data_IF_408803996685
#
_entry.id   IF_408803996685
#
_cell.length_a   1.000
_cell.length_b   1.000
_cell.length_c   1.000
_cell.angle_alpha   90.00
_cell.angle_beta   90.00
_cell.angle_gamma   90.00
#
_symmetry.space_group_name_H-M   'P 1'
#
loop_
_entity.id
_entity.type
_entity.pdbx_description
1 polymer ?
#
# COMPACT_ATOMS: atom_id res chain seq x y z
N UNK A 1 49.67 64.51 -36.04
CA UNK A 1 49.46 62.71 -36.13
C UNK A 1 48.64 62.04 -35.42
N UNK A 2 47.54 61.84 -36.47
CA UNK A 2 46.56 61.10 -35.60
C UNK A 2 46.77 59.58 -35.38
N UNK A 3 46.42 59.33 -33.84
CA UNK A 3 46.11 57.89 -33.88
C UNK A 3 44.76 57.40 -34.22
N UNK A 4 44.56 56.71 -35.34
CA UNK A 4 43.43 56.06 -36.31
C UNK A 4 43.66 54.68 -34.93
N UNK A 5 42.72 54.66 -34.11
CA UNK A 5 42.50 52.91 -33.66
C UNK A 5 42.46 52.11 -34.40
N UNK A 6 42.83 51.17 -34.36
CA UNK A 6 42.64 50.01 -35.35
C UNK A 6 41.02 49.20 -34.62
N UNK A 7 40.43 49.59 -34.63
CA UNK A 7 39.03 49.21 -34.75
C UNK A 7 38.76 48.25 -35.68
N UNK A 8 39.38 46.81 -36.04
CA UNK A 8 38.46 45.28 -36.42
C UNK A 8 37.22 45.29 -36.47
N UNK A 9 36.15 46.15 -37.32
CA UNK A 9 34.91 45.78 -36.80
C UNK A 9 34.59 43.96 -37.69
N UNK A 10 33.47 43.56 -36.89
CA UNK A 10 33.47 42.17 -36.71
C UNK A 10 32.82 41.96 -38.47
N UNK A 11 33.39 40.91 -39.07
CA UNK A 11 33.35 40.13 -39.93
C UNK A 11 31.40 39.74 -40.26
N UNK A 12 30.84 39.80 -40.98
CA UNK A 12 29.44 39.63 -41.10
C UNK A 12 29.63 37.93 -41.25
N UNK A 13 30.49 37.40 -41.15
CA UNK A 13 30.46 35.78 -41.12
C UNK A 13 30.71 35.47 -39.01
N UNK A 14 31.53 36.39 -38.78
CA UNK A 14 31.35 36.15 -37.42
C UNK A 14 30.31 36.65 -36.17
N UNK A 15 29.52 37.52 -37.20
CA UNK A 15 28.14 37.67 -36.50
C UNK A 15 27.40 36.29 -36.65
N UNK A 16 27.05 35.71 -38.04
CA UNK A 16 26.23 34.53 -38.31
C UNK A 16 26.98 33.69 -37.31
N UNK A 17 28.03 33.19 -36.76
CA UNK A 17 28.64 31.72 -36.38
C UNK A 17 28.21 32.85 -34.96
N UNK A 18 28.37 33.52 -34.23
CA UNK A 18 28.01 33.96 -32.71
C UNK A 18 26.43 33.57 -32.77
N UNK A 19 25.50 34.25 -33.48
CA UNK A 19 24.51 34.12 -33.61
C UNK A 19 23.65 32.58 -33.60
N UNK A 20 24.63 31.93 -34.67
CA UNK A 20 24.25 30.42 -34.35
C UNK A 20 24.91 29.82 -33.24
N UNK A 21 25.89 29.82 -32.77
CA UNK A 21 26.58 29.95 -31.21
C UNK A 21 25.39 30.02 -30.75
N UNK A 22 25.05 30.41 -30.46
CA UNK A 22 23.81 31.43 -29.25
C UNK A 22 22.56 30.71 -29.16
N UNK A 23 22.37 30.75 -30.66
CA UNK A 23 21.41 29.38 -30.91
C UNK A 23 21.10 28.29 -30.32
N UNK A 24 21.81 27.79 -30.84
CA UNK A 24 22.59 26.12 -30.03
C UNK A 24 22.37 25.94 -28.95
N UNK A 25 22.98 27.19 -28.24
CA UNK A 25 22.96 27.46 -26.89
C UNK A 25 21.52 27.42 -26.20
N UNK A 26 20.73 28.42 -26.23
CA UNK A 26 19.47 28.37 -26.00
C UNK A 26 18.92 27.29 -25.98
N UNK A 27 19.03 26.30 -27.20
CA UNK A 27 18.32 24.94 -27.81
C UNK A 27 18.83 23.60 -26.78
N UNK A 28 19.90 23.86 -26.35
CA UNK A 28 20.27 22.77 -25.32
C UNK A 28 20.20 23.52 -23.98
N UNK A 29 19.65 24.90 -23.39
CA UNK A 29 19.53 24.88 -22.31
C UNK A 29 17.97 24.77 -22.30
N UNK A 30 17.23 24.49 -23.18
CA UNK A 30 15.76 24.49 -23.01
C UNK A 30 15.48 22.91 -23.12
N UNK A 31 16.30 22.00 -23.69
CA UNK A 31 16.02 20.87 -23.92
C UNK A 31 16.39 20.13 -22.52
N UNK A 32 17.50 20.77 -21.26
CA UNK A 32 17.98 20.35 -20.40
C UNK A 32 16.73 20.91 -19.47
N UNK A 33 16.15 21.74 -19.84
CA UNK A 33 15.32 22.26 -18.71
C UNK A 33 13.87 21.58 -18.65
N UNK A 34 13.56 21.02 -19.79
CA UNK A 34 12.25 20.23 -20.10
C UNK A 34 12.85 18.85 -19.24
N UNK A 35 13.57 18.31 -19.34
CA UNK A 35 13.82 17.09 -19.25
C UNK A 35 14.15 17.22 -17.36
N UNK A 36 14.84 18.28 -16.71
CA UNK A 36 14.78 18.50 -15.46
C UNK A 36 12.83 18.47 -14.86
N UNK A 37 12.75 19.35 -15.64
CA UNK A 37 11.46 19.47 -15.11
C UNK A 37 10.20 18.09 -15.15
N UNK A 38 10.92 17.02 -16.17
CA UNK A 38 10.21 15.76 -16.26
C UNK A 38 10.36 14.74 -15.61
N UNK A 39 11.74 15.09 -15.20
CA UNK A 39 12.54 13.96 -13.56
C UNK A 39 12.17 14.30 -12.42
N UNK A 40 11.78 15.91 -12.44
CA UNK A 40 11.67 16.23 -11.32
C UNK A 40 9.75 15.72 -10.79
N UNK A 41 9.09 15.83 -11.72
CA UNK A 41 7.50 15.58 -11.49
C UNK A 41 7.94 13.95 -11.50
N UNK A 42 8.45 13.22 -12.18
CA UNK A 42 8.26 11.58 -11.55
C UNK A 42 8.79 11.39 -10.21
N UNK A 43 9.95 12.01 -10.32
CA UNK A 43 10.51 11.91 -8.65
C UNK A 43 9.41 12.67 -7.82
N UNK A 44 8.83 13.37 -7.92
CA UNK A 44 7.63 14.14 -6.68
C UNK A 44 6.50 12.32 -6.76
N UNK A 45 6.29 12.08 -7.88
CA UNK A 45 5.29 10.96 -7.82
C UNK A 45 5.55 9.94 -7.69
N UNK A 46 6.87 9.60 -7.48
CA UNK A 46 7.25 8.30 -6.65
C UNK A 46 7.16 8.48 -5.54
N UNK A 47 7.80 9.67 -5.03
CA UNK A 47 8.16 9.56 -3.50
C UNK A 47 6.53 9.77 -2.91
N UNK A 48 5.46 10.38 -3.29
CA UNK A 48 3.79 10.11 -3.23
C UNK A 48 3.43 8.85 -3.07
N UNK A 49 4.07 8.29 -4.16
CA UNK A 49 3.48 6.87 -4.37
C UNK A 49 3.93 5.67 -3.12
N UNK A 50 5.11 6.08 -2.96
CA UNK A 50 5.74 5.64 -2.10
C UNK A 50 5.38 5.41 -0.23
N UNK A 51 4.86 7.13 -0.34
CA UNK A 51 4.40 7.15 1.20
C UNK A 51 3.15 6.81 1.72
N UNK A 52 2.16 6.94 0.43
CA UNK A 52 1.18 6.59 0.00
C UNK A 52 0.63 4.38 0.44
N UNK A 53 1.74 4.31 -0.18
CA UNK A 53 1.49 2.55 0.35
C UNK A 53 2.30 2.40 1.39
N UNK A 54 3.57 3.45 2.05
CA UNK A 54 3.78 2.83 3.39
C UNK A 54 2.70 3.34 4.63
N UNK A 55 1.85 4.23 4.34
CA UNK A 55 0.96 4.56 5.28
C UNK A 55 -0.21 3.66 4.73
N UNK A 56 -0.54 2.82 4.04
CA UNK A 56 -1.74 1.67 4.12
C UNK A 56 -0.90 0.60 4.51
N UNK A 57 0.36 0.65 4.08
CA UNK A 57 0.70 -1.01 5.10
C UNK A 57 1.31 -0.67 6.57
N UNK A 58 1.05 0.50 7.05
CA UNK A 58 1.28 0.76 8.37
C UNK A 58 -0.11 0.23 9.48
N UNK A 59 -1.26 1.19 8.34
CA UNK A 59 -2.39 0.63 8.34
C UNK A 59 -2.67 -0.99 8.88
N UNK A 60 -2.41 -1.13 8.04
CA UNK A 60 -3.18 -3.06 7.72
C UNK A 60 -2.39 -3.43 8.94
N UNK A 61 -1.09 -3.22 9.33
CA UNK A 61 -0.64 -3.68 10.26
C UNK A 61 -0.92 -3.48 11.72
N UNK A 62 -1.23 -1.99 11.48
CA UNK A 62 -1.97 -1.88 13.17
C UNK A 62 -3.08 -2.71 12.84
N UNK A 63 -4.11 -2.61 12.47
CA UNK A 63 -5.51 -3.73 12.90
C UNK A 63 -5.29 -4.64 12.71
N UNK A 64 -3.98 -5.47 12.20
CA UNK A 64 -3.65 -6.83 12.94
C UNK A 64 -3.31 -6.87 13.98
N UNK A 65 -2.06 -6.23 14.94
CA UNK A 65 -2.30 -6.06 16.01
C UNK A 65 -2.84 -5.93 17.03
N UNK A 66 -4.25 -5.30 16.58
CA UNK A 66 -5.27 -4.44 17.44
C UNK A 66 -6.21 -5.60 17.48
N UNK A 67 -7.07 -6.41 16.21
CA UNK A 67 -7.12 -7.78 16.45
C UNK A 67 -6.44 -8.81 17.08
N UNK A 68 -5.92 -9.16 17.02
CA UNK A 68 -4.44 -9.83 17.58
C UNK A 68 -4.73 -9.48 19.37
N UNK A 69 -4.64 -8.43 20.17
CA UNK A 69 -4.53 -7.44 21.34
C UNK A 69 -6.32 -8.01 21.89
N UNK A 70 -6.74 -7.77 21.35
CA UNK A 70 -8.61 -7.98 21.48
C UNK A 70 -8.77 -9.26 22.36
N UNK A 71 -8.28 -10.16 20.89
CA UNK A 71 -8.53 -12.03 21.17
C UNK A 71 -7.32 -12.05 22.62
N UNK A 72 -6.42 -11.55 22.82
CA UNK A 72 -5.53 -11.28 23.59
C UNK A 72 -5.84 -11.01 25.10
N UNK A 73 -6.46 -9.87 25.52
CA UNK A 73 -7.70 -9.79 26.30
C UNK A 73 -8.87 -10.80 27.15
N UNK A 74 -9.15 -11.09 25.84
CA UNK A 74 -10.22 -11.69 26.18
C UNK A 74 -9.95 -13.12 26.55
N UNK A 75 -8.77 -13.68 25.95
CA UNK A 75 -8.22 -15.16 26.83
C UNK A 75 -7.75 -14.61 28.13
N UNK A 76 -6.99 -13.87 28.55
CA UNK A 76 -6.56 -13.29 29.77
C UNK A 76 -7.57 -13.14 30.79
N UNK A 77 -8.62 -12.21 30.32
CA UNK A 77 -9.75 -12.55 31.46
C UNK A 77 -10.64 -13.42 31.83
N UNK A 78 -10.74 -14.61 30.57
CA UNK A 78 -10.95 -15.77 30.44
C UNK A 78 -10.65 -16.79 31.33
N UNK A 79 -8.61 -16.69 31.26
CA UNK A 79 -8.12 -17.25 31.88
C UNK A 79 -7.82 -16.70 33.73
N UNK A 80 -8.74 -15.73 33.90
CA UNK A 80 -8.77 -14.89 35.31
C UNK A 80 -9.84 -15.39 35.79
N UNK A 81 -11.10 -15.78 35.25
CA UNK A 81 -12.40 -16.59 35.55
C UNK A 81 -13.30 -15.52 35.80
N UNK A 82 -12.87 -14.54 34.83
CA UNK A 82 -13.73 -13.08 34.73
C UNK A 82 -14.63 -13.01 33.30
N UNK A 83 -14.49 -13.83 32.65
CA UNK A 83 -15.21 -13.81 31.32
C UNK A 83 -16.16 -15.00 31.75
N UNK A 84 -17.46 -14.89 30.95
CA UNK A 84 -18.40 -16.03 31.46
C UNK A 84 -18.49 -16.69 29.42
N UNK A 85 -17.59 -17.53 29.60
CA UNK A 85 -17.39 -18.28 28.02
C UNK A 85 -18.80 -18.21 26.73
N UNK A 86 -19.97 -17.99 27.86
CA UNK A 86 -21.17 -18.28 26.82
C UNK A 86 -21.57 -16.97 26.71
N UNK A 87 -21.95 -15.69 27.36
CA UNK A 87 -22.31 -15.03 27.41
C UNK A 87 -21.81 -13.45 26.40
N UNK A 88 -22.50 -13.75 25.32
CA UNK A 88 -22.35 -12.84 24.31
C UNK A 88 -22.36 -11.22 25.32
N UNK A 89 -23.27 -11.17 25.92
CA UNK A 89 -23.22 -9.51 26.71
C UNK A 89 -21.87 -9.22 27.39
N UNK A 90 -20.59 -9.86 26.97
CA UNK A 90 -19.03 -9.62 27.67
C UNK A 90 -18.76 -8.64 26.58
N UNK A 91 -18.70 -7.04 27.36
CA UNK A 91 -17.59 -6.44 26.56
C UNK A 91 -15.93 -6.22 25.70
N UNK A 92 -15.59 -7.53 26.40
CA UNK A 92 -14.41 -7.75 25.96
C UNK A 92 -14.55 -8.82 24.66
N UNK A 93 -15.78 -9.41 24.37
CA UNK A 93 -16.58 -9.88 22.93
C UNK A 93 -17.45 -9.30 22.13
N UNK A 94 -17.84 -8.22 22.41
CA UNK A 94 -18.54 -7.28 22.23
C UNK A 94 -17.85 -6.96 20.26
N UNK A 95 -16.80 -6.46 20.37
CA UNK A 95 -15.99 -6.44 19.08
C UNK A 95 -16.17 -6.87 18.02
N UNK A 96 -16.36 -8.20 18.73
CA UNK A 96 -16.99 -8.90 17.28
C UNK A 96 -18.29 -9.46 17.36
N UNK A 97 -19.13 -8.53 17.71
CA UNK A 97 -20.64 -9.10 17.45
C UNK A 97 -21.06 -8.12 16.46
N UNK A 98 -22.25 -9.28 15.60
CA UNK A 98 -23.00 -8.35 14.68
C UNK A 98 -23.94 -7.05 15.03
N UNK A 99 -24.23 -6.80 15.64
CA UNK A 99 -25.27 -5.75 16.06
C UNK A 99 -24.17 -4.91 17.18
N UNK A 100 -22.94 -4.60 17.06
CA UNK A 100 -21.93 -3.73 17.76
C UNK A 100 -21.56 -2.43 16.25
N UNK A 101 -22.46 -1.22 16.30
CA UNK A 101 -21.70 -0.69 15.51
C UNK A 101 -20.31 -0.38 15.23
N UNK A 102 -19.41 -0.83 16.44
CA UNK A 102 -17.73 -0.65 16.64
C UNK A 102 -17.44 -1.85 16.48
N UNK A 103 -18.31 -2.97 16.30
CA UNK A 103 -17.26 -4.33 15.63
C UNK A 103 -16.41 -4.28 14.62
N UNK A 104 -15.48 -5.32 15.28
CA UNK A 104 -13.93 -5.15 13.86
C UNK A 104 -14.46 -6.66 13.47
N UNK A 105 -15.02 -7.60 13.52
CA UNK A 105 -14.80 -8.88 12.90
C UNK A 105 -16.77 -9.73 13.18
N UNK A 106 -16.96 -9.91 12.36
CA UNK A 106 -18.59 -10.83 12.55
C UNK A 106 -18.62 -12.27 13.21
N UNK A 107 -17.15 -13.18 13.49
CA UNK A 107 -17.21 -13.88 14.54
C UNK A 107 -15.72 -13.85 15.71
N UNK A 108 -16.06 -14.31 17.00
CA UNK A 108 -15.02 -14.57 17.71
C UNK A 108 -14.69 -15.99 17.57
N UNK A 109 -13.14 -16.20 18.03
CA UNK A 109 -12.09 -15.00 17.51
C UNK A 109 -11.84 -14.76 16.49
N UNK A 110 -11.18 -13.02 16.37
CA UNK A 110 -11.44 -12.60 15.16
C UNK A 110 -9.54 -13.01 14.65
N UNK A 111 -10.14 -13.42 13.24
CA UNK A 111 -8.92 -13.54 12.45
C UNK A 111 -8.22 -12.73 12.11
N UNK A 112 -6.75 -12.28 12.86
CA UNK A 112 -6.12 -11.00 12.73
C UNK A 112 -5.59 -10.92 11.01
N UNK A 113 -5.66 -11.88 10.53
CA UNK A 113 -5.09 -12.01 9.23
C UNK A 113 -6.13 -11.52 8.31
N UNK A 114 -6.70 -11.58 8.61
CA UNK A 114 -8.46 -11.06 8.00
C UNK A 114 -8.39 -9.89 7.61
N UNK A 115 -7.97 -9.16 8.45
CA UNK A 115 -7.79 -7.58 8.04
C UNK A 115 -6.80 -7.24 7.50
N UNK A 116 -6.21 -7.98 6.38
CA UNK A 116 -5.20 -8.33 5.38
C UNK A 116 -5.88 -8.36 4.39
N UNK A 117 -6.74 -9.04 4.00
CA UNK A 117 -7.29 -10.14 3.02
C UNK A 117 -8.52 -10.36 3.48
N UNK A 118 -9.79 -10.24 2.52
CA UNK A 118 -11.06 -10.37 2.64
C UNK A 118 -11.51 -12.10 2.75
N UNK A 119 -10.31 -13.30 2.74
CA UNK A 119 -10.11 -14.23 2.95
C UNK A 119 -8.47 -14.83 2.99
N UNK A 120 -8.08 -15.04 4.24
CA UNK A 120 -6.83 -15.24 4.33
C UNK A 120 -6.90 -17.51 4.17
N UNK A 121 -7.74 -17.79 3.68
CA UNK A 121 -7.68 -18.85 2.81
C UNK A 121 -7.51 -19.24 1.75
N UNK A 122 -7.73 -18.57 0.73
CA UNK A 122 -7.65 -18.31 -0.56
C UNK A 122 -6.08 -17.98 -0.46
N UNK A 123 -5.60 -18.75 -1.89
CA UNK A 123 -4.25 -18.92 -2.08
C UNK A 123 -3.69 -17.94 -2.92
N UNK A 124 -4.48 -17.07 -2.98
CA UNK A 124 -4.23 -15.68 -3.98
C UNK A 124 -5.46 -14.87 -4.21
N UNK A 125 -4.90 -13.62 -3.49
CA UNK A 125 -6.44 -12.85 -3.89
C UNK A 125 -5.41 -10.81 -4.33
N UNK A 126 -6.29 -10.60 -5.28
CA UNK A 126 -5.60 -9.49 -5.87
C UNK A 126 -7.18 -8.56 -5.66
N UNK A 127 -6.82 -7.12 -5.11
CA UNK A 127 -8.07 -6.25 -5.02
C UNK A 127 -7.20 -4.98 -5.70
N UNK A 128 -7.84 -3.90 -5.76
CA UNK A 128 -7.68 -2.56 -6.22
C UNK A 128 -8.38 -1.38 -4.94
N UNK A 129 -7.82 -0.35 -5.36
CA UNK A 129 -8.07 0.84 -4.41
C UNK A 129 -7.68 2.41 -5.56
N UNK A 130 -8.66 2.83 -5.42
CA UNK A 130 -8.40 4.22 -6.26
C UNK A 130 -8.35 5.40 -4.73
N UNK A 131 -7.23 5.80 -4.89
CA UNK A 131 -6.95 7.03 -4.06
C UNK A 131 -6.02 8.52 -4.96
N UNK A 132 -7.00 9.64 -4.30
CA UNK A 132 -6.47 10.98 -4.53
C UNK A 132 -5.25 11.10 -3.33
N UNK A 133 -4.12 11.23 -3.91
CA UNK A 133 -3.11 12.00 -3.29
C UNK A 133 -3.02 13.27 -2.73
N UNK A 134 -4.11 14.10 -2.65
CA UNK A 134 -3.99 15.11 -2.39
C UNK A 134 -5.25 14.89 -0.98
N UNK A 135 -6.06 14.10 -1.15
CA UNK A 135 -7.26 14.00 0.00
C UNK A 135 -6.92 12.48 0.26
N UNK A 136 -5.64 11.83 0.96
CA UNK A 136 -5.51 10.58 1.32
C UNK A 136 -5.11 10.41 2.59
N UNK A 137 -6.95 9.47 3.09
CA UNK A 137 -6.76 9.38 4.72
C UNK A 137 -6.42 7.62 4.36
N UNK A 138 -5.73 7.18 4.69
CA UNK A 138 -5.24 5.58 4.95
C UNK A 138 -7.02 5.25 5.49
N UNK A 139 -7.49 5.28 6.35
CA UNK A 139 -8.38 4.95 6.85
C UNK A 139 -9.55 4.35 5.89
N UNK A 140 -9.79 5.58 4.83
CA UNK A 140 -11.06 5.70 3.80
C UNK A 140 -10.42 4.24 2.40
N UNK A 141 -9.58 3.96 2.47
CA UNK A 141 -8.91 2.92 1.37
C UNK A 141 -9.82 2.00 1.29
N UNK A 142 -10.73 1.53 0.34
CA UNK A 142 -11.37 0.67 0.49
C UNK A 142 -10.74 -0.76 -0.88
N UNK A 143 -10.62 -1.11 -0.50
CA UNK A 143 -10.01 -2.48 -1.48
C UNK A 143 -11.44 -3.31 -2.08
N UNK A 144 -11.30 -3.47 -3.62
CA UNK A 144 -12.37 -4.12 -4.46
C UNK A 144 -11.88 -5.26 -5.32
N UNK A 145 -12.10 -6.10 -5.27
CA UNK A 145 -11.61 -7.25 -6.23
C UNK A 145 -11.96 -7.20 -8.00
N UNK A 146 -12.97 -5.83 -7.63
CA UNK A 146 -13.86 -5.35 -9.27
C UNK A 146 -12.55 -4.26 -9.73
N UNK A 147 -12.14 -4.99 -11.08
CA UNK A 147 -11.15 -4.16 -11.81
C UNK A 147 -11.80 -2.44 -12.39
N UNK A 148 -13.55 -2.73 -12.65
CA UNK A 148 -14.44 -1.74 -13.49
C UNK A 148 -14.11 -0.47 -12.08
N UNK A 149 -14.34 -0.93 -11.33
CA UNK A 149 -14.30 0.09 -9.88
C UNK A 149 -12.90 1.47 -9.79
N UNK A 150 -12.06 0.30 -10.02
CA UNK A 150 -10.67 1.24 -10.38
C UNK A 150 -10.33 1.91 -11.21
N UNK A 151 -10.84 1.39 -12.72
CA UNK A 151 -10.79 1.94 -14.49
C UNK A 151 -11.64 3.59 -13.81
N UNK A 152 -12.74 3.41 -12.94
CA UNK A 152 -13.12 5.19 -13.75
C UNK A 152 -12.83 6.16 -12.80
N UNK A 153 -11.55 6.05 -12.14
CA UNK A 153 -10.21 6.38 -11.46
C UNK A 153 -10.40 8.12 -12.22
N UNK A 154 -9.91 9.41 -11.80
CA UNK A 154 -10.04 10.40 -12.21
C UNK A 154 -8.05 10.32 -12.76
N UNK A 155 -8.10 11.29 -13.87
CA UNK A 155 -6.51 11.09 -14.28
C UNK A 155 -5.77 11.13 -13.39
N UNK A 156 -5.51 11.77 -12.50
CA UNK A 156 -4.41 12.55 -10.91
C UNK A 156 -4.79 11.69 -9.79
N UNK A 157 -6.03 10.89 -9.98
CA UNK A 157 -6.05 9.76 -9.00
C UNK A 157 -4.93 8.72 -9.09
N UNK A 158 -4.29 8.05 -8.37
CA UNK A 158 -3.70 6.62 -8.02
C UNK A 158 -4.25 5.58 -7.73
N UNK A 159 -4.08 4.40 -8.42
CA UNK A 159 -4.74 3.14 -8.22
C UNK A 159 -3.53 2.07 -7.52
N UNK A 160 -4.13 1.60 -6.24
CA UNK A 160 -3.43 1.11 -5.52
C UNK A 160 -3.65 -0.57 -6.00
N UNK A 161 -2.55 -1.57 -6.26
CA UNK A 161 -3.14 -2.45 -6.25
C UNK A 161 -2.72 -3.52 -5.45
N UNK A 162 -3.21 -4.09 -4.55
CA UNK A 162 -2.50 -5.23 -3.60
C UNK A 162 -3.22 -6.60 -3.41
N UNK A 163 -1.97 -7.28 -4.08
CA UNK A 163 -2.02 -8.50 -3.41
C UNK A 163 -1.41 -9.79 -2.59
N UNK A 164 -2.55 -10.48 -2.16
CA UNK A 164 -2.05 -10.97 -0.70
C UNK A 164 -2.28 -12.24 -1.72
N UNK A 165 -0.88 -13.80 -1.18
CA UNK A 165 -0.60 -14.62 -1.84
C UNK A 165 -0.73 -15.53 0.09
N UNK A 166 -1.38 -16.23 0.30
CA UNK A 166 -1.68 -17.29 1.76
C UNK A 166 -1.05 -18.54 1.37
N UNK A 167 -0.43 -19.00 2.32
CA UNK A 167 0.33 -20.26 2.17
C UNK A 167 -0.04 -20.37 3.55
N UNK A 168 -0.41 -21.52 4.03
CA UNK A 168 -0.61 -22.27 5.53
C UNK A 168 0.49 -24.00 5.26
N UNK A 169 1.62 -23.65 6.60
CA UNK A 169 2.29 -24.91 6.15
C UNK A 169 1.36 -26.01 7.51
N UNK A 170 1.14 -26.51 7.02
CA UNK A 170 0.46 -27.51 8.17
C UNK A 170 1.78 -29.44 9.01
N UNK A 171 2.66 -28.86 7.92
CA UNK A 171 3.46 -30.02 8.75
C UNK A 171 4.51 -29.37 9.97
N UNK A 172 4.11 -28.03 10.66
CA UNK A 172 4.60 -27.35 11.78
C UNK A 172 3.61 -27.72 12.80
N UNK A 173 4.38 -27.47 14.07
CA UNK A 173 3.34 -28.06 15.23
C UNK A 173 3.81 -26.88 16.23
N UNK A 174 2.74 -25.68 16.04
CA UNK A 174 1.48 -25.66 15.92
C UNK A 174 1.40 -25.38 14.40
N UNK A 175 0.37 -25.49 13.29
CA UNK A 175 0.49 -25.04 11.75
C UNK A 175 0.80 -23.52 11.90
N UNK A 176 1.55 -22.68 11.12
CA UNK A 176 1.85 -21.47 11.10
C UNK A 176 0.83 -21.31 9.32
N UNK A 177 0.71 -20.30 9.33
CA UNK A 177 -0.11 -19.57 8.07
C UNK A 177 0.71 -18.27 8.18
N UNK A 178 1.26 -18.30 6.55
CA UNK A 178 2.38 -16.93 5.91
C UNK A 178 1.28 -16.20 5.01
N UNK A 179 1.24 -14.82 4.98
CA UNK A 179 0.62 -13.92 4.28
C UNK A 179 1.74 -12.86 3.33
N UNK A 180 2.06 -13.05 2.61
CA UNK A 180 2.90 -12.28 1.40
C UNK A 180 2.42 -11.34 0.52
N UNK A 181 2.11 -10.19 1.21
CA UNK A 181 0.83 -8.68 0.81
C UNK A 181 2.44 -7.71 -0.18
N UNK A 182 2.13 -7.67 -1.56
CA UNK A 182 2.62 -6.92 -2.58
C UNK A 182 1.43 -5.68 -2.54
N UNK A 183 2.11 -4.66 -1.84
CA UNK A 183 1.21 -3.08 -2.82
C UNK A 183 1.80 -2.60 -4.05
N UNK A 184 1.05 -2.41 -4.73
CA UNK A 184 1.73 -1.70 -6.04
C UNK A 184 1.25 -0.52 -6.68
N UNK A 185 1.75 1.05 -6.67
CA UNK A 185 0.74 1.90 -7.45
C UNK A 185 1.20 2.26 -8.53
N UNK A 186 0.25 2.25 -8.96
CA UNK A 186 -0.19 2.41 -10.63
C UNK A 186 -0.84 3.93 -11.15
N UNK A 187 -0.52 4.35 -11.85
CA UNK A 187 -1.24 5.48 -12.85
C UNK A 187 -2.47 4.99 -13.21
N UNK A 188 -3.88 5.38 -13.50
CA UNK A 188 -4.61 4.87 -14.47
C UNK A 188 -4.41 4.89 -15.58
N UNK A 189 -3.29 5.46 -16.48
CA UNK A 189 -3.27 4.36 -17.99
C UNK A 189 -2.42 3.61 -17.91
N UNK A 190 -1.21 3.05 -16.68
CA UNK A 190 -0.68 1.87 -16.50
C UNK A 190 -1.66 0.85 -15.80
N UNK A 191 -2.55 1.09 -14.96
CA UNK A 191 -3.92 0.03 -14.48
C UNK A 191 -4.47 -0.39 -15.92
N UNK A 192 -5.26 0.25 -17.06
CA UNK A 192 -5.71 0.24 -17.91
C UNK A 192 -4.69 -0.85 -18.81
N UNK A 193 -3.35 -0.64 -19.18
CA UNK A 193 -2.52 -1.30 -19.68
C UNK A 193 -2.22 -2.68 -19.23
N UNK A 194 -2.12 -2.68 -17.63
CA UNK A 194 -2.24 -3.92 -17.09
C UNK A 194 -2.75 -4.69 -16.50
N UNK A 195 -4.29 -3.95 -16.19
CA UNK A 195 -5.25 -4.48 -14.95
C UNK A 195 -4.24 -4.84 -13.31
N UNK A 196 -4.52 -6.34 -12.90
CA UNK A 196 -4.13 -6.89 -12.20
C UNK A 196 -3.21 -7.53 -12.18
N UNK A 197 -2.90 -7.74 -13.50
CA UNK A 197 -1.96 -8.84 -13.98
C UNK A 197 -0.23 -8.48 -13.78
N UNK A 198 -0.16 -7.84 -13.58
CA UNK A 198 1.21 -7.14 -13.31
C UNK A 198 1.78 -6.19 -11.99
N UNK A 199 2.37 -6.37 -11.22
CA UNK A 199 2.60 -5.94 -9.67
C UNK A 199 4.53 -5.82 -10.31
N UNK A 200 4.98 -5.21 -11.32
CA UNK A 200 6.20 -5.44 -11.51
C UNK A 200 7.10 -3.79 -11.29
N UNK A 201 8.04 -3.58 -10.69
CA UNK A 201 8.70 -2.19 -10.45
C UNK A 201 8.47 -1.48 -11.93
N UNK A 202 8.52 -2.26 -12.64
CA UNK A 202 8.61 -1.42 -14.66
C UNK A 202 7.43 -0.55 -14.65
N UNK A 203 6.45 -1.38 -14.38
CA UNK A 203 4.69 -1.30 -14.76
C UNK A 203 4.09 -0.13 -13.76
N UNK A 204 4.60 -0.21 -12.73
CA UNK A 204 4.22 0.67 -11.30
C UNK A 204 5.63 1.81 -10.84
N UNK A 205 4.88 2.55 -9.90
CA UNK A 205 5.61 3.78 -9.57
C UNK A 205 6.00 3.61 -8.24
N UNK A 206 5.99 2.57 -7.68
CA UNK A 206 6.18 1.89 -6.32
C UNK A 206 5.61 0.40 -6.03
N UNK A 207 6.29 0.04 -5.35
CA UNK A 207 6.20 -1.49 -4.54
C UNK A 207 6.36 -1.82 -3.06
N UNK A 208 5.45 -2.43 -2.51
CA UNK A 208 6.39 -2.30 -1.04
C UNK A 208 5.93 -4.34 -0.78
N UNK A 209 6.48 -4.91 -0.14
CA UNK A 209 6.17 -6.19 -0.04
C UNK A 209 5.92 -6.22 1.69
N UNK A 210 5.00 -6.75 2.20
CA UNK A 210 4.65 -7.13 3.68
C UNK A 210 4.52 -8.79 4.01
N UNK A 211 5.09 -9.08 5.34
CA UNK A 211 4.66 -10.47 5.59
C UNK A 211 4.23 -10.83 6.86
N UNK A 212 3.07 -11.10 7.05
CA UNK A 212 2.25 -11.71 7.78
C UNK A 212 2.27 -12.85 7.98
N UNK A 213 2.52 -13.03 9.55
CA UNK A 213 2.85 -15.29 9.70
C UNK A 213 1.89 -15.25 11.55
N UNK A 214 1.31 -16.09 11.41
CA UNK A 214 0.35 -16.63 12.87
C UNK A 214 0.80 -17.83 12.90
N UNK A 215 0.45 -18.36 13.74
CA UNK A 215 0.43 -19.86 14.14
C UNK A 215 -1.04 -20.18 14.84
N UNK A 216 -1.64 -21.27 14.86
CA UNK A 216 -3.01 -21.70 15.18
C UNK A 216 -2.53 -21.95 16.83
N UNK A 217 -3.47 -21.88 17.57
CA UNK A 217 -3.67 -22.32 19.10
C UNK A 217 -4.87 -22.48 19.71
N UNK A 218 -5.27 -23.59 20.28
CA UNK A 218 -6.60 -23.75 20.81
C UNK A 218 -6.63 -23.35 22.37
N UNK A 219 -7.44 -22.70 22.54
CA UNK A 219 -7.89 -21.82 23.80
C UNK A 219 -9.25 -22.26 24.30
N UNK A 220 -9.89 -23.44 23.97
CA UNK A 220 -11.24 -24.54 23.88
C UNK A 220 -11.37 -24.16 25.91
N UNK A 221 -10.03 -24.60 26.33
CA UNK A 221 -10.09 -24.91 27.58
C UNK A 221 -10.61 -23.44 28.54
N UNK A 222 -10.46 -22.45 27.94
CA UNK A 222 -10.73 -20.93 28.41
C UNK A 222 -12.00 -20.66 27.58
N UNK A 223 -12.17 -20.54 27.03
CA UNK A 223 -13.63 -20.50 26.11
C UNK A 223 -13.44 -21.15 25.04
N UNK A 224 -14.95 -21.92 25.16
CA UNK A 224 -15.54 -22.96 24.43
C UNK A 224 -15.95 -22.61 22.98
N UNK A 225 -15.33 -23.41 22.20
CA UNK A 225 -15.65 -22.80 20.62
C UNK A 225 -14.28 -21.97 20.06
N UNK A 226 -13.71 -21.52 20.78
CA UNK A 226 -11.88 -20.71 20.56
C UNK A 226 -10.89 -22.36 20.40
N UNK A 227 -10.82 -23.27 19.35
CA UNK A 227 -10.14 -24.23 18.87
C UNK A 227 -9.16 -24.13 17.98
N UNK A 228 -9.00 -22.65 16.81
CA UNK A 228 -8.27 -22.04 15.88
C UNK A 228 -7.84 -20.90 16.15
N UNK A 229 -7.79 -20.28 16.98
CA UNK A 229 -7.17 -19.26 17.37
C UNK A 229 -5.92 -18.85 16.64
N UNK A 230 -6.13 -18.06 15.42
CA UNK A 230 -4.70 -17.25 14.76
C UNK A 230 -3.97 -16.34 15.92
N UNK A 231 -2.85 -16.71 16.27
CA UNK A 231 -1.81 -15.56 16.93
C UNK A 231 -0.48 -15.68 16.16
N UNK A 232 -0.83 -13.98 15.53
CA UNK A 232 0.29 -13.72 14.68
C UNK A 232 1.58 -13.15 15.47
N UNK A 233 2.44 -13.57 14.68
CA UNK A 233 4.07 -13.49 14.96
C UNK A 233 4.09 -11.99 14.20
N UNK A 234 3.59 -10.72 14.55
CA UNK A 234 3.71 -9.64 14.04
C UNK A 234 5.37 -8.92 14.40
N UNK A 235 6.17 -8.41 13.41
CA UNK A 235 7.67 -8.06 13.27
C UNK A 235 7.23 -6.95 14.24
#
# INVERSE_FOLDING_TARGET
MSLLRNERGFTFTEIIIAISIMALGFLAMAQMQYLSLRQKQRAEQGTVATNVIQFIADRDMEEVKRAHLLNSIAFVEAQAGRLNAGSSAEPHLQHCMSGNPDRMCDLCPCNPLAEVTPNPLQDTSTTCAVVDPQDFDPKDVNFTTVAATCNAASNESMIIVKRVDSVTDNSQLPPITTLTVTYAVKTKNQFLDTGFQSLSIRDTLATQNLVFSAHREDWSQFIPTWSNVSVPHVP
#
